data_IF_448027339789
#
_entry.id   IF_448027339789
#
_cell.length_a   1.000
_cell.length_b   1.000
_cell.length_c   1.000
_cell.angle_alpha   90.00
_cell.angle_beta   90.00
_cell.angle_gamma   90.00
#
_symmetry.space_group_name_H-M   'P 1'
#
loop_
_entity.id
_entity.type
_entity.pdbx_description
1 polymer ?
#
# COMPACT_ATOMS: atom_id res chain seq x y z
N UNK A 1 0.00 2.90 -7.38
CA UNK A 1 0.31 2.15 -8.95
C UNK A 1 0.89 3.28 -9.83
N UNK A 2 1.99 3.20 -10.66
CA UNK A 2 1.95 4.61 -11.84
C UNK A 2 2.61 3.85 -12.86
N UNK A 3 1.89 4.18 -13.83
CA UNK A 3 2.64 3.50 -14.75
C UNK A 3 2.72 2.14 -14.91
N UNK A 4 1.85 1.53 -14.52
CA UNK A 4 1.83 -0.30 -14.55
C UNK A 4 2.22 -0.74 -13.76
N UNK A 5 3.67 0.23 -12.89
CA UNK A 5 4.32 -0.57 -11.84
C UNK A 5 3.77 -0.15 -10.32
N UNK A 6 3.95 -1.16 -9.64
CA UNK A 6 3.32 -0.98 -8.12
C UNK A 6 4.60 -0.72 -7.40
N UNK A 7 4.67 0.14 -6.53
CA UNK A 7 5.62 1.08 -5.92
C UNK A 7 5.74 0.87 -4.07
N UNK A 8 6.20 0.82 -3.77
CA UNK A 8 6.16 0.85 -1.98
C UNK A 8 7.39 1.77 -1.90
N UNK A 9 6.79 3.53 -1.43
CA UNK A 9 7.98 4.00 -0.53
C UNK A 9 8.29 4.13 0.61
N UNK A 10 9.61 4.28 1.40
CA UNK A 10 9.34 4.35 2.55
C UNK A 10 10.01 5.20 3.13
N UNK A 11 9.68 6.41 4.58
CA UNK A 11 10.58 7.28 4.94
C UNK A 11 10.82 6.25 6.46
N UNK A 12 12.39 6.49 6.88
CA UNK A 12 12.76 6.05 7.78
C UNK A 12 13.34 7.20 8.55
N UNK A 13 12.91 8.67 8.72
CA UNK A 13 13.67 9.65 9.59
C UNK A 13 15.04 10.19 8.51
N UNK A 14 16.05 9.42 7.75
CA UNK A 14 17.01 9.88 7.56
C UNK A 14 16.56 10.19 5.92
N UNK A 15 16.31 9.18 5.09
CA UNK A 15 16.00 9.35 3.96
C UNK A 15 14.86 8.53 3.17
N UNK A 16 14.00 9.23 1.96
CA UNK A 16 13.45 8.20 1.01
C UNK A 16 13.73 7.19 0.39
N UNK A 17 13.54 6.14 0.55
CA UNK A 17 13.73 4.83 -0.45
C UNK A 17 12.31 4.08 -1.27
N UNK A 18 12.35 3.29 -1.94
CA UNK A 18 11.39 2.75 -2.57
C UNK A 18 12.15 1.81 -3.40
N UNK A 19 11.41 0.46 -3.75
CA UNK A 19 11.69 -0.52 -4.19
C UNK A 19 10.04 -0.63 -5.16
N UNK A 20 10.04 -1.20 -6.31
CA UNK A 20 8.97 -0.89 -7.59
C UNK A 20 9.01 -2.88 -8.60
N UNK A 21 7.45 -3.46 -8.66
CA UNK A 21 7.47 -4.04 -9.82
C UNK A 21 6.92 -3.92 -10.27
N UNK A 22 7.34 -4.37 -11.87
CA UNK A 22 6.80 -4.10 -12.85
C UNK A 22 6.17 -5.23 -13.41
N UNK A 23 4.84 -5.94 -13.02
CA UNK A 23 4.35 -7.10 -13.47
C UNK A 23 4.61 -7.39 -14.99
N UNK A 24 4.78 -8.47 -15.37
CA UNK A 24 4.59 -9.25 -16.47
C UNK A 24 3.07 -9.03 -17.28
N UNK A 25 2.53 -9.22 -16.37
CA UNK A 25 0.38 -9.26 -16.74
C UNK A 25 0.09 -7.87 -16.61
N UNK A 26 -0.49 -7.02 -16.99
CA UNK A 26 -1.44 -6.08 -16.55
C UNK A 26 -2.42 -6.50 -15.38
N UNK A 27 -2.42 -5.61 -14.31
CA UNK A 27 -3.10 -5.59 -12.77
C UNK A 27 -4.47 -4.86 -13.22
N UNK A 28 -4.93 -4.15 -14.47
CA UNK A 28 -5.97 -4.02 -14.25
C UNK A 28 -6.76 -4.47 -15.41
N UNK A 29 -6.84 -6.31 -15.48
CA UNK A 29 -7.97 -6.88 -16.15
C UNK A 29 -8.93 -7.76 -15.30
N UNK A 30 -9.24 -7.00 -14.30
CA UNK A 30 -10.56 -7.21 -13.56
C UNK A 30 -10.30 -8.43 -12.91
N UNK A 31 -8.84 -9.62 -12.87
CA UNK A 31 -9.18 -10.53 -11.74
C UNK A 31 -7.62 -10.08 -10.50
N UNK A 32 -8.15 -11.00 -9.68
CA UNK A 32 -7.32 -10.46 -8.11
C UNK A 32 -5.87 -10.69 -8.27
N UNK A 33 -5.32 -9.66 -7.80
CA UNK A 33 -3.97 -10.46 -7.57
C UNK A 33 -3.64 -9.63 -6.24
N UNK A 34 -2.46 -10.33 -6.49
CA UNK A 34 -1.54 -10.37 -4.61
C UNK A 34 -1.02 -9.68 -4.29
N UNK A 35 -0.65 -8.45 -3.62
CA UNK A 35 0.74 -7.92 -3.19
C UNK A 35 0.83 -8.15 -1.59
N UNK A 36 2.00 -8.27 -1.17
CA UNK A 36 2.95 -8.27 -0.18
C UNK A 36 3.67 -7.02 0.15
N UNK A 37 3.79 -6.68 1.29
CA UNK A 37 5.16 -5.73 1.34
C UNK A 37 5.26 -6.30 2.76
N UNK A 38 6.74 -6.50 3.17
CA UNK A 38 7.59 -7.43 4.17
C UNK A 38 8.20 -5.56 4.04
N UNK A 39 8.47 -5.49 5.81
CA UNK A 39 9.33 -4.57 5.95
C UNK A 39 10.58 -5.30 7.20
N UNK A 40 11.92 -5.38 7.29
CA UNK A 40 12.73 -5.95 8.04
C UNK A 40 13.70 -4.79 8.35
N UNK A 41 13.62 -3.71 9.43
CA UNK A 41 14.41 -2.57 9.34
C UNK A 41 14.21 -1.53 8.25
N UNK A 42 15.48 -1.73 7.85
CA UNK A 42 16.20 -0.45 6.59
C UNK A 42 15.47 -1.68 5.26
N UNK A 43 15.52 -2.80 5.34
CA UNK A 43 15.30 -3.67 3.84
C UNK A 43 13.65 -4.20 3.95
N UNK A 44 13.17 -3.52 2.28
CA UNK A 44 11.73 -3.76 2.30
C UNK A 44 11.81 -4.15 1.14
N UNK A 45 10.79 -5.39 0.84
CA UNK A 45 10.61 -6.50 -0.15
C UNK A 45 9.44 -6.20 -0.68
N UNK A 46 8.91 -6.59 -1.80
CA UNK A 46 7.34 -5.83 -2.57
C UNK A 46 7.31 -7.03 -3.33
N UNK A 47 6.19 -7.69 -3.15
CA UNK A 47 6.16 -9.32 -4.06
C UNK A 47 4.55 -8.64 -4.42
N UNK A 48 4.12 -8.91 -6.10
CA UNK A 48 2.61 -9.04 -6.55
C UNK A 48 3.09 -9.65 -7.85
N UNK A 49 1.98 -11.44 -7.15
CA UNK A 49 1.66 -12.23 -7.82
C UNK A 49 2.96 -13.32 -7.49
N UNK A 50 3.99 -13.30 -9.01
CA UNK A 50 4.87 -14.09 -8.85
C UNK A 50 6.12 -13.12 -8.95
N UNK A 51 5.94 -11.82 -9.10
CA UNK A 51 7.47 -11.13 -9.32
C UNK A 51 7.66 -10.88 -8.03
N UNK A 52 9.26 -10.66 -7.67
CA UNK A 52 9.07 -9.86 -6.30
C UNK A 52 10.31 -8.80 -6.56
N UNK A 53 10.63 -7.82 -5.98
CA UNK A 53 12.13 -7.13 -5.64
C UNK A 53 11.72 -6.66 -4.33
N UNK A 54 13.19 -6.40 -3.84
CA UNK A 54 13.64 -5.63 -2.76
C UNK A 54 14.53 -4.36 -2.67
N UNK A 55 14.66 -3.88 -1.97
CA UNK A 55 15.34 -2.74 -1.96
C UNK A 55 16.04 -2.33 -0.43
N UNK A 56 17.11 -1.94 -0.08
CA UNK A 56 17.72 -1.95 0.95
C UNK A 56 17.91 -0.30 1.49
N UNK A 57 17.14 0.24 2.24
CA UNK A 57 17.44 1.95 2.68
C UNK A 57 18.33 2.25 3.38
N UNK A 58 18.60 3.42 3.82
CA UNK A 58 19.58 4.12 4.78
C UNK A 58 19.25 3.08 6.15
N UNK A 59 20.15 2.77 7.06
CA UNK A 59 19.68 2.32 8.67
C UNK A 59 19.32 3.44 9.62
N UNK A 60 18.77 3.55 9.87
CA UNK A 60 18.31 4.64 10.88
C UNK A 60 18.41 3.91 12.62
N UNK A 61 19.65 4.66 13.25
CA UNK A 61 19.76 4.04 14.13
C UNK A 61 18.89 3.87 15.29
N UNK A 62 18.13 4.96 15.33
CA UNK A 62 16.69 5.20 16.53
C UNK A 62 15.58 4.75 15.73
N UNK A 63 15.18 3.71 16.42
CA UNK A 63 13.12 3.54 15.96
C UNK A 63 12.43 4.26 15.90
N UNK A 64 11.46 4.68 14.55
CA UNK A 64 10.58 5.39 14.43
C UNK A 64 9.63 4.84 15.14
N UNK A 65 8.53 5.12 16.21
CA UNK A 65 7.38 4.77 16.02
C UNK A 65 6.53 5.44 15.21
N UNK A 66 5.81 4.73 14.12
CA UNK A 66 5.34 4.69 13.49
C UNK A 66 3.59 4.11 13.80
N UNK A 67 3.33 4.55 14.77
CA UNK A 67 1.61 4.51 15.15
C UNK A 67 0.77 5.34 14.38
N UNK A 68 0.55 5.78 12.73
CA UNK A 68 -0.07 6.17 12.58
C UNK A 68 -0.96 5.80 11.53
N UNK A 69 -2.62 6.52 11.50
CA UNK A 69 -3.39 6.11 10.80
C UNK A 69 -3.29 5.28 9.27
N UNK A 70 -4.07 4.38 8.90
CA UNK A 70 -3.41 3.55 7.68
C UNK A 70 -4.92 3.89 6.99
N UNK A 71 -4.64 4.34 5.88
CA UNK A 71 -5.79 4.71 4.56
C UNK A 71 -5.38 3.82 3.49
N UNK A 72 -6.41 3.40 2.93
CA UNK A 72 -6.65 2.25 1.90
C UNK A 72 -7.62 3.20 1.49
N UNK A 73 -6.81 3.07 -0.45
CA UNK A 73 -7.75 2.67 -1.18
C UNK A 73 -7.67 4.84 -1.82
N UNK A 74 -6.97 5.65 -0.39
CA UNK A 74 -6.83 6.90 -1.03
C UNK A 74 -6.69 7.78 0.55
N UNK A 75 -5.79 8.96 0.44
CA UNK A 75 -5.99 9.98 2.00
C UNK A 75 -6.80 11.06 1.03
N UNK A 76 -7.93 11.28 2.14
CA UNK A 76 -8.57 12.61 2.21
C UNK A 76 -7.89 13.76 2.12
N UNK A 77 -7.82 14.89 1.12
CA UNK A 77 -7.49 15.70 0.65
C UNK A 77 -6.85 16.86 1.88
N UNK A 78 -7.58 16.97 3.09
CA UNK A 78 -7.48 17.36 4.10
C UNK A 78 -6.30 16.83 4.99
N UNK A 79 -5.99 15.80 4.49
CA UNK A 79 -4.95 15.22 5.17
C UNK A 79 -3.78 14.45 4.46
N UNK A 80 -3.52 14.99 3.44
CA UNK A 80 -2.45 15.46 2.40
C UNK A 80 -1.15 16.04 3.18
N UNK A 81 0.04 15.63 3.19
CA UNK A 81 1.08 15.97 3.26
C UNK A 81 2.17 16.16 2.77
N UNK A 82 2.73 17.03 2.56
CA UNK A 82 4.03 17.52 1.79
C UNK A 82 4.97 15.95 1.19
N UNK A 83 4.52 14.62 1.98
CA UNK A 83 5.54 13.47 1.82
C UNK A 83 4.18 12.66 1.00
N UNK A 84 3.11 12.65 1.20
CA UNK A 84 1.83 11.66 0.67
C UNK A 84 1.24 13.19 -0.58
N UNK A 85 2.07 12.60 -1.75
CA UNK A 85 1.92 13.02 -3.12
C UNK A 85 0.07 12.80 -3.45
N UNK A 86 -0.74 13.63 -4.06
CA UNK A 86 -1.62 13.52 -4.71
C UNK A 86 -1.52 12.70 -5.56
N UNK A 87 -2.45 11.31 -5.32
CA UNK A 87 -2.36 10.40 -5.77
C UNK A 87 -4.06 10.27 -6.63
N UNK A 88 -4.28 9.46 -7.83
CA UNK A 88 -5.79 9.10 -8.38
C UNK A 88 -5.93 7.87 -7.04
N UNK A 89 -7.45 8.19 -6.24
CA UNK A 89 -7.77 6.88 -5.18
C UNK A 89 -7.47 6.10 -5.94
N UNK A 90 -7.76 4.74 -5.44
CA UNK A 90 -7.85 3.16 -6.05
C UNK A 90 -9.54 3.23 -6.50
N UNK A 91 -9.53 2.57 -7.72
CA UNK A 91 -10.61 2.03 -8.40
C UNK A 91 -10.40 0.66 -8.32
N UNK A 92 -11.43 -0.19 -7.44
CA UNK A 92 -11.27 -1.97 -7.44
C UNK A 92 -11.48 -2.28 -6.46
N UNK A 93 -11.81 -3.43 -6.11
CA UNK A 93 -11.84 -4.19 -4.79
C UNK A 93 -10.60 -4.44 -4.12
N UNK A 94 -10.57 -4.93 -2.89
CA UNK A 94 -9.52 -4.98 -1.95
C UNK A 94 -10.32 -5.46 -1.41
N UNK A 95 -9.39 -7.43 -0.70
CA UNK A 95 -10.42 -8.35 0.43
C UNK A 95 -8.88 -8.82 0.63
N UNK A 96 -9.62 -9.59 1.92
CA UNK A 96 -7.96 -10.30 2.59
C UNK A 96 -6.79 -9.17 3.21
N UNK A 97 -7.40 -8.56 3.59
CA UNK A 97 -6.50 -7.30 3.80
C UNK A 97 -5.82 -8.19 5.37
N UNK A 98 -4.65 -7.93 5.44
CA UNK A 98 -3.84 -8.26 6.83
C UNK A 98 -2.58 -7.50 6.57
N UNK A 99 -2.67 -7.29 8.11
CA UNK A 99 -1.21 -6.05 8.70
C UNK A 99 -0.95 -7.38 9.64
N UNK A 100 0.76 -7.69 9.90
CA UNK A 100 1.61 -7.89 10.90
C UNK A 100 0.42 -9.27 11.19
N UNK A 101 0.15 -10.36 10.01
CA UNK A 101 -0.57 -11.85 10.61
C UNK A 101 -2.07 -11.46 10.89
N UNK A 102 -2.61 -10.26 11.57
CA UNK A 102 -4.10 -9.72 11.76
C UNK A 102 -4.66 -9.12 10.66
N UNK A 103 -5.81 -9.55 10.59
CA UNK A 103 -6.88 -9.92 9.69
C UNK A 103 -7.64 -8.14 9.82
N UNK A 104 -7.55 -7.08 9.12
CA UNK A 104 -8.21 -6.33 9.34
C UNK A 104 -9.65 -6.09 8.89
N UNK A 105 -10.65 -5.74 9.49
CA UNK A 105 -12.51 -5.66 9.11
C UNK A 105 -12.39 -4.14 8.79
N UNK A 106 -12.82 -4.27 7.03
CA UNK A 106 -13.01 -2.73 6.54
C UNK A 106 -14.71 -2.15 7.71
N UNK A 107 -15.48 -2.93 8.02
CA UNK A 107 -16.23 -2.55 8.56
C UNK A 107 -16.41 -1.77 10.32
N UNK A 108 -14.58 -1.83 10.68
CA UNK A 108 -14.68 -1.43 11.66
C UNK A 108 -13.45 -0.46 11.24
N UNK A 109 -13.72 0.68 10.00
CA UNK A 109 -13.06 1.49 10.14
C UNK A 109 -13.26 2.83 10.48
N UNK A 110 -12.08 3.60 10.98
CA UNK A 110 -12.91 4.79 11.53
C UNK A 110 -12.81 5.91 10.97
N UNK A 111 -12.78 6.13 9.78
CA UNK A 111 -13.35 6.85 8.66
C UNK A 111 -13.35 6.33 7.39
N UNK A 112 -14.54 6.92 6.39
CA UNK A 112 -14.79 6.03 5.15
C UNK A 112 -15.18 7.57 4.33
N UNK A 113 -14.11 7.46 3.11
CA UNK A 113 -15.03 8.96 2.36
C UNK A 113 -14.71 8.57 1.05
N UNK A 114 -15.62 9.13 0.25
CA UNK A 114 -16.06 8.63 -0.77
C UNK A 114 -16.64 7.59 -1.01
N UNK A 115 -16.73 7.71 -2.34
CA UNK A 115 -18.01 6.01 -3.27
C UNK A 115 -16.93 4.96 -2.70
N UNK A 116 -17.42 3.94 -1.10
CA UNK A 116 -16.76 3.13 -1.04
C UNK A 116 -18.31 2.45 -0.48
N UNK A 117 -17.92 0.87 -1.09
CA UNK A 117 -18.84 -0.04 -0.38
C UNK A 117 -18.34 -1.32 0.79
N UNK A 118 -18.11 -1.27 1.66
CA UNK A 118 -18.08 -2.51 2.55
C UNK A 118 -18.77 -3.77 2.32
N UNK A 119 -17.94 -4.80 2.58
CA UNK A 119 -18.52 -6.40 2.25
C UNK A 119 -18.83 -6.29 1.25
N UNK A 120 -18.61 -5.74 0.52
CA UNK A 120 -19.31 -6.00 -1.58
C UNK A 120 -18.44 -5.81 -2.30
N UNK A 121 -18.10 -6.46 -3.56
CA UNK A 121 -17.62 -6.00 -4.77
C UNK A 121 -18.67 -6.45 -6.06
N UNK A 122 -18.76 -5.22 -6.75
CA UNK A 122 -19.73 -6.04 -8.22
C UNK A 122 -19.16 -7.17 -8.70
N UNK A 123 -19.57 -7.87 -9.12
CA UNK A 123 -18.85 -8.62 -10.40
C UNK A 123 -19.74 -8.38 -11.46
N UNK A 124 -19.23 -7.70 -12.59
CA UNK A 124 -19.93 -7.93 -13.59
C UNK A 124 -20.57 -8.86 -14.43
#
# INVERSE_FOLDING_TARGET
MKSGQVIVKVNNGVRDFSTSVTPKQNLCDGRWHRITVIRDSNVVQLDVDSEVNHVVGPLNPKPVDHREPVFVGGVPESLLTPRLTPSKPFTGCIRHFVIDGRPVSFSKAALVSGAVSINSCPTA
#
